data_IF_854515870581
#
_entry.id   IF_854515870581
#
_cell.length_a   1.000
_cell.length_b   1.000
_cell.length_c   1.000
_cell.angle_alpha   90.00
_cell.angle_beta   90.00
_cell.angle_gamma   90.00
#
_symmetry.space_group_name_H-M   'P 1'
#
loop_
_entity.id
_entity.type
_entity.pdbx_description
1 polymer ?
#
# COMPACT_ATOMS: atom_id res chain seq x y z
N UNK A 1 -12.47 20.50 0.01
CA UNK A 1 -11.01 20.58 0.31
C UNK A 1 -10.10 21.47 0.23
N UNK A 2 -9.86 21.24 -1.44
CA UNK A 2 -8.94 22.25 -1.81
C UNK A 2 -9.42 23.69 -2.51
N UNK A 3 -10.74 24.44 -2.05
CA UNK A 3 -11.31 24.90 -2.29
C UNK A 3 -11.10 25.89 -0.72
N UNK A 4 -11.53 25.32 0.09
CA UNK A 4 -11.58 25.52 1.41
C UNK A 4 -9.68 26.75 2.22
N UNK A 5 -8.98 25.62 1.75
CA UNK A 5 -7.45 25.85 2.04
C UNK A 5 -7.05 27.08 1.05
N UNK A 6 -7.34 27.04 -0.36
CA UNK A 6 -7.23 28.25 -0.85
C UNK A 6 -7.52 29.58 -0.47
N UNK A 7 -8.74 29.53 0.37
CA UNK A 7 -8.87 30.89 0.76
C UNK A 7 -8.54 31.01 2.55
N UNK A 8 -8.02 30.08 2.80
CA UNK A 8 -6.91 30.44 4.01
C UNK A 8 -5.64 30.48 3.75
N UNK A 9 -5.23 30.90 2.48
CA UNK A 9 -3.62 30.64 2.31
C UNK A 9 -2.61 29.89 2.88
N UNK A 10 -3.12 28.73 3.56
CA UNK A 10 -2.90 27.57 4.08
C UNK A 10 -3.35 26.24 3.58
N UNK A 11 -1.84 25.93 2.68
CA UNK A 11 -1.55 24.40 2.72
C UNK A 11 -1.65 23.30 3.25
N UNK A 12 -2.80 22.71 3.63
CA UNK A 12 -2.92 21.54 4.45
C UNK A 12 -1.61 20.92 5.28
N UNK A 13 -1.13 20.62 5.90
CA UNK A 13 -0.58 20.01 6.62
C UNK A 13 -0.34 17.91 6.58
N UNK A 14 0.02 17.89 5.59
CA UNK A 14 -0.06 16.89 4.76
C UNK A 14 0.82 15.25 6.23
N UNK A 15 1.47 15.95 6.99
CA UNK A 15 2.00 14.73 7.82
C UNK A 15 1.09 13.96 8.41
N UNK A 16 0.24 14.25 8.88
CA UNK A 16 -0.48 13.17 9.54
C UNK A 16 -1.49 12.29 8.26
N UNK A 17 -0.73 11.62 7.39
CA UNK A 17 -1.37 10.74 6.56
C UNK A 17 -1.82 9.40 6.55
N UNK A 18 -3.55 9.69 7.56
CA UNK A 18 -4.29 8.79 7.49
C UNK A 18 -4.40 7.33 6.44
N UNK A 19 -4.22 8.10 5.40
CA UNK A 19 -4.50 7.19 3.92
C UNK A 19 -2.93 6.10 4.28
N UNK A 20 -1.86 6.89 3.82
CA UNK A 20 -0.85 5.85 3.77
C UNK A 20 -0.57 4.88 4.97
N UNK A 21 -1.09 5.49 6.48
CA UNK A 21 -1.57 4.30 7.21
C UNK A 21 -2.23 3.45 7.57
N UNK A 22 -3.23 3.67 7.25
CA UNK A 22 -4.50 2.58 6.81
C UNK A 22 -4.02 1.80 5.67
N UNK A 23 -3.15 1.90 4.40
CA UNK A 23 -2.80 1.05 3.54
C UNK A 23 -1.37 0.62 3.49
N UNK A 24 -0.92 0.57 4.72
CA UNK A 24 0.49 0.11 5.05
C UNK A 24 -0.14 -1.40 5.90
N UNK A 25 -1.42 -0.68 6.98
CA UNK A 25 -1.68 -1.94 7.76
C UNK A 25 -2.52 -3.22 7.22
N UNK A 26 -3.52 -2.36 5.79
CA UNK A 26 -4.18 -3.90 5.09
C UNK A 26 -3.02 -4.41 4.16
N UNK A 27 -1.54 -3.59 3.74
CA UNK A 27 -1.09 -4.52 2.41
C UNK A 27 0.08 -6.05 3.54
N UNK A 28 -0.58 -6.59 3.35
CA UNK A 28 0.14 -7.73 4.65
C UNK A 28 -0.02 -9.24 3.76
N UNK A 29 -0.32 -9.00 2.50
CA UNK A 29 -0.25 -10.59 2.09
C UNK A 29 1.23 -10.88 1.50
N UNK A 30 2.20 -10.02 1.39
CA UNK A 30 3.85 -10.07 0.63
C UNK A 30 4.92 -9.74 1.88
N UNK A 31 4.55 -9.74 3.12
CA UNK A 31 5.24 -9.76 4.49
C UNK A 31 6.27 -10.83 4.58
N UNK A 32 5.92 -11.78 4.13
CA UNK A 32 6.68 -12.59 4.09
C UNK A 32 6.41 -13.27 2.47
N UNK A 33 7.71 -14.09 2.15
CA UNK A 33 7.90 -14.39 0.41
C UNK A 33 6.36 -15.94 0.69
N UNK A 34 5.54 -15.30 -0.36
CA UNK A 34 5.00 -16.81 -0.57
C UNK A 34 5.39 -17.92 -0.81
N UNK A 35 4.93 -19.32 -0.66
CA UNK A 35 5.02 -20.08 -1.08
C UNK A 35 4.71 -20.73 -2.33
N UNK A 36 5.50 -20.80 -3.34
CA UNK A 36 4.93 -21.15 -4.82
C UNK A 36 5.52 -23.00 -5.78
N UNK A 37 4.57 -23.21 -5.62
CA UNK A 37 4.90 -24.83 -5.90
C UNK A 37 4.19 -24.74 -7.20
N UNK A 38 5.04 -25.82 -8.25
CA UNK A 38 4.34 -26.27 -9.60
C UNK A 38 3.92 -27.70 -9.36
N UNK A 39 2.61 -28.54 -10.51
CA UNK A 39 2.77 -29.88 -10.37
C UNK A 39 4.30 -30.47 -11.04
N UNK A 40 5.14 -30.06 -11.65
CA UNK A 40 6.33 -30.58 -12.28
C UNK A 40 7.11 -30.50 -11.30
N UNK A 41 7.10 -29.72 -10.57
CA UNK A 41 8.58 -29.64 -9.42
C UNK A 41 9.72 -28.89 -9.90
N UNK A 42 9.18 -27.85 -11.14
CA UNK A 42 10.35 -26.93 -12.07
C UNK A 42 10.91 -25.94 -10.73
N UNK A 43 11.90 -25.87 -11.23
CA UNK A 43 13.24 -24.76 -10.74
C UNK A 43 12.74 -23.61 -11.66
N UNK A 44 12.06 -23.10 -10.35
CA UNK A 44 11.42 -21.35 -10.78
C UNK A 44 12.65 -20.26 -10.47
N UNK A 45 13.63 -20.52 -10.41
CA UNK A 45 14.85 -19.53 -9.89
C UNK A 45 14.89 -18.45 -11.37
N UNK A 46 14.25 -18.59 -12.26
CA UNK A 46 14.40 -17.56 -13.56
C UNK A 46 13.14 -16.64 -13.26
N UNK A 47 12.44 -16.91 -12.81
CA UNK A 47 11.08 -16.35 -12.87
C UNK A 47 11.22 -15.77 -11.26
N UNK A 48 11.59 -16.45 -10.19
CA UNK A 48 11.19 -16.14 -8.52
C UNK A 48 12.56 -15.28 -8.16
N UNK A 49 12.75 -13.90 -9.05
CA UNK A 49 14.20 -13.65 -8.37
C UNK A 49 14.52 -12.89 -7.26
N UNK A 50 15.08 -12.36 -6.92
CA UNK A 50 15.15 -11.87 -5.43
C UNK A 50 14.66 -10.31 -5.13
N UNK A 51 14.31 -9.67 -6.75
CA UNK A 51 13.62 -8.62 -6.41
C UNK A 51 11.69 -9.00 -6.84
N UNK A 52 11.50 -9.92 -6.94
CA UNK A 52 9.94 -10.01 -7.01
C UNK A 52 9.06 -9.86 -5.91
N UNK A 53 9.58 -10.30 -4.61
CA UNK A 53 8.90 -10.00 -3.13
C UNK A 53 9.18 -9.10 -2.87
N UNK A 54 10.14 -8.08 -2.88
CA UNK A 54 9.86 -6.42 -3.06
C UNK A 54 8.65 -5.88 -3.51
N UNK A 55 9.21 -6.06 -5.16
CA UNK A 55 8.24 -4.90 -6.19
C UNK A 55 6.91 -5.65 -5.43
N UNK A 56 6.05 -7.30 -5.43
CA UNK A 56 4.60 -7.24 -5.10
C UNK A 56 4.36 -6.64 -3.50
N UNK A 57 5.31 -6.64 -2.50
CA UNK A 57 4.95 -5.85 -1.30
C UNK A 57 4.28 -4.53 -1.68
N UNK A 58 5.62 -4.10 -2.63
CA UNK A 58 5.03 -2.39 -2.95
C UNK A 58 3.89 -2.31 -4.04
N UNK A 59 3.64 -3.63 -4.59
CA UNK A 59 2.11 -3.47 -5.84
C UNK A 59 1.24 -3.60 -4.73
N UNK A 60 1.76 -4.40 -3.96
CA UNK A 60 -0.10 -4.41 -2.89
C UNK A 60 -0.33 -3.04 -2.07
N UNK A 61 0.34 -2.56 -1.67
CA UNK A 61 0.29 -1.19 -1.03
C UNK A 61 0.06 -0.35 -2.13
N UNK A 62 0.16 -0.38 -3.32
CA UNK A 62 -0.30 0.38 -4.99
C UNK A 62 -1.64 -0.06 -4.83
N UNK A 63 -1.95 -1.59 -4.93
CA UNK A 63 -3.44 -1.79 -5.55
C UNK A 63 -4.20 -1.73 -3.98
N UNK A 64 -3.60 -1.35 -2.97
CA UNK A 64 -4.45 -1.65 -1.45
C UNK A 64 -5.55 0.50 -2.01
N UNK A 65 -4.02 1.16 -2.22
CA UNK A 65 -4.27 2.62 -2.31
C UNK A 65 -4.92 3.06 -3.53
N UNK A 66 -4.91 2.41 -4.79
CA UNK A 66 -5.56 2.44 -5.77
C UNK A 66 -6.93 1.92 -6.37
N UNK A 67 -7.12 0.76 -6.01
CA UNK A 67 -7.81 -0.45 -6.33
C UNK A 67 -7.70 -1.28 -7.41
N UNK A 68 -6.50 -0.73 -8.57
CA UNK A 68 -5.62 -1.33 -9.14
C UNK A 68 -4.06 -1.04 -8.96
N UNK A 69 -3.27 -2.06 -9.45
CA UNK A 69 -2.06 -1.66 -9.87
C UNK A 69 -1.41 -2.45 -11.16
N UNK A 70 -0.51 -2.34 -11.81
CA UNK A 70 -0.12 -3.11 -13.12
C UNK A 70 1.62 -3.16 -12.73
N UNK A 71 1.80 -4.51 -13.00
CA UNK A 71 3.44 -4.88 -13.56
C UNK A 71 3.51 -5.35 -14.20
N UNK A 72 4.85 -4.22 -15.17
CA UNK A 72 5.16 -4.60 -16.54
C UNK A 72 6.66 -5.80 -16.21
N UNK A 73 6.65 -6.52 -17.14
CA UNK A 73 7.53 -7.68 -17.18
C UNK A 73 8.45 -7.16 -18.33
N UNK A 74 9.88 -7.73 -17.93
CA UNK A 74 11.06 -7.42 -18.73
C UNK A 74 11.88 -8.83 -19.26
N UNK A 75 12.23 -9.25 -20.08
CA UNK A 75 14.14 -9.63 -20.15
C UNK A 75 14.86 -8.82 -19.71
N UNK A 76 15.68 -9.22 -18.26
CA UNK A 76 17.06 -8.82 -18.83
C UNK A 76 18.32 -9.45 -19.46
N UNK A 77 19.34 -8.70 -19.34
CA UNK A 77 20.25 -8.79 -19.98
C UNK A 77 21.21 -9.71 -19.05
N UNK A 78 20.56 -9.51 -17.90
CA UNK A 78 21.70 -10.86 -16.49
C UNK A 78 20.96 -11.98 -16.57
N UNK A 79 19.51 -12.17 -17.43
CA UNK A 79 18.95 -13.63 -17.56
C UNK A 79 18.23 -14.07 -17.08
N UNK A 80 17.42 -12.95 -16.26
CA UNK A 80 16.14 -12.87 -15.48
C UNK A 80 15.16 -12.38 -15.84
N UNK A 81 14.05 -12.56 -15.27
CA UNK A 81 12.46 -11.84 -15.15
C UNK A 81 12.93 -10.32 -14.73
N UNK A 82 12.48 -9.27 -15.41
CA UNK A 82 12.31 -7.85 -13.88
C UNK A 82 11.27 -7.70 -14.09
N UNK A 83 11.22 -7.06 -12.81
CA UNK A 83 9.35 -6.35 -12.52
C UNK A 83 9.47 -5.26 -12.61
N UNK A 84 8.91 -4.60 -12.71
CA UNK A 84 8.45 -3.04 -13.15
C UNK A 84 7.05 -2.48 -12.34
N UNK A 85 6.79 -1.80 -11.26
CA UNK A 85 5.32 -1.12 -10.87
C UNK A 85 5.13 -0.27 -11.57
N UNK A 86 4.08 -0.27 -12.88
CA UNK A 86 3.43 1.22 -13.65
C UNK A 86 2.69 1.80 -12.72
N UNK A 87 2.52 2.90 -12.91
CA UNK A 87 1.37 3.76 -12.42
C UNK A 87 0.39 3.73 -13.05
N UNK A 88 -1.13 3.41 -12.35
CA UNK A 88 -2.56 3.30 -13.53
C UNK A 88 -2.59 4.33 -14.07
N UNK A 89 -2.60 5.46 -13.88
CA UNK A 89 -2.57 6.72 -14.12
C UNK A 89 -1.99 7.18 -15.90
N UNK A 90 -0.92 6.54 -15.72
CA UNK A 90 0.24 6.38 -17.06
C UNK A 90 -0.14 5.33 -18.59
N UNK A 91 -1.29 4.82 -17.78
CA UNK A 91 -1.85 3.54 -18.73
C UNK A 91 -3.00 3.92 -19.49
N UNK A 92 -2.88 3.66 -20.49
CA UNK A 92 -4.58 3.35 -21.40
C UNK A 92 -4.54 1.57 -21.41
N UNK A 93 -5.60 1.06 -20.77
CA UNK A 93 -5.98 -0.31 -21.26
C UNK A 93 -6.90 0.08 -22.25
N UNK A 94 -7.16 -1.52 -23.28
CA UNK A 94 -7.97 -1.88 -23.87
C UNK A 94 -8.33 -3.05 -23.27
N UNK A 95 -9.61 -3.24 -23.78
CA UNK A 95 -10.16 -4.39 -22.59
C UNK A 95 -10.11 -5.71 -24.12
N UNK A 96 -10.19 -6.79 -23.53
CA UNK A 96 -10.45 -7.98 -24.73
C UNK A 96 -11.92 -7.98 -24.50
N UNK A 97 -12.95 -8.15 -25.93
CA UNK A 97 -14.34 -8.11 -26.05
C UNK A 97 -14.45 -9.20 -25.35
N UNK A 98 -14.16 -10.34 -25.69
CA UNK A 98 -14.56 -11.54 -25.37
C UNK A 98 -14.44 -12.07 -23.96
N UNK A 99 -13.37 -11.11 -22.85
CA UNK A 99 -12.30 -11.66 -21.70
C UNK A 99 -12.26 -10.05 -21.18
N UNK A 100 -13.75 -9.17 -20.84
CA UNK A 100 -13.57 -7.39 -20.51
C UNK A 100 -12.79 -7.45 -19.40
N UNK A 101 -12.06 -8.32 -18.29
CA UNK A 101 -11.18 -8.61 -17.66
C UNK A 101 -9.66 -8.66 -17.52
N UNK A 102 -9.49 -8.73 -19.06
CA UNK A 102 -8.08 -8.63 -19.54
C UNK A 102 -7.83 -7.47 -20.62
N UNK A 103 -6.88 -6.51 -21.03
CA UNK A 103 -6.38 -6.26 -21.55
C UNK A 103 -5.87 -6.83 -22.91
N UNK A 104 -5.85 -6.44 -24.13
CA UNK A 104 -5.76 -6.86 -25.56
C UNK A 104 -4.98 -5.95 -26.01
N UNK A 105 -4.95 -4.61 -25.39
CA UNK A 105 -3.68 -3.64 -25.60
C UNK A 105 -3.57 -2.77 -24.68
N UNK A 106 -2.35 -2.26 -24.66
CA UNK A 106 -1.87 -1.61 -23.36
C UNK A 106 -0.89 -0.45 -24.00
N UNK A 107 -1.25 0.66 -23.94
CA UNK A 107 -0.73 2.50 -24.10
C UNK A 107 -0.16 2.98 -22.79
N UNK A 108 1.30 2.72 -22.69
CA UNK A 108 1.97 2.98 -21.53
C UNK A 108 2.79 4.43 -21.71
N UNK A 109 1.85 5.59 -20.93
CA UNK A 109 3.26 6.68 -20.69
C UNK A 109 4.43 6.69 -20.29
N UNK A 110 5.90 7.25 -21.26
CA UNK A 110 6.65 7.07 -20.55
C UNK A 110 7.67 7.44 -20.57
N UNK A 111 8.76 8.09 -19.61
CA UNK A 111 9.36 9.27 -20.39
C UNK A 111 10.97 8.61 -20.52
N UNK A 112 11.26 9.34 -21.44
CA UNK A 112 12.64 8.68 -22.46
C UNK A 112 13.87 9.43 -21.93
N UNK A 113 15.28 8.97 -21.79
CA UNK A 113 16.28 9.92 -22.08
C UNK A 113 16.14 11.21 -23.01
N UNK A 114 16.72 12.35 -22.71
CA UNK A 114 16.22 13.37 -22.84
C UNK A 114 15.48 14.17 -22.92
N UNK A 115 14.25 13.87 -21.73
CA UNK A 115 13.11 14.14 -21.42
C UNK A 115 11.96 14.23 -22.61
N UNK A 116 11.51 13.16 -23.24
CA UNK A 116 10.53 13.12 -24.29
C UNK A 116 10.10 12.67 -23.75
N UNK A 117 8.79 12.31 -23.56
CA UNK A 117 7.57 11.64 -23.18
C UNK A 117 7.03 10.75 -24.39
N UNK A 118 6.75 9.77 -24.15
CA UNK A 118 6.92 8.59 -25.55
C UNK A 118 5.08 7.54 -24.86
N UNK A 119 4.73 6.76 -25.76
CA UNK A 119 3.43 6.01 -25.78
C UNK A 119 4.28 5.15 -26.50
N UNK A 120 4.49 3.61 -25.22
CA UNK A 120 4.45 2.71 -25.50
C UNK A 120 3.30 1.60 -26.06
N UNK A 121 3.03 1.21 -27.72
CA UNK A 121 1.44 1.03 -27.60
C UNK A 121 1.76 -0.59 -27.73
N UNK A 122 1.35 -1.81 -26.82
CA UNK A 122 1.36 -2.85 -27.32
C UNK A 122 0.18 -3.67 -27.05
N UNK A 123 -0.06 -4.30 -28.68
CA UNK A 123 -1.12 -4.91 -29.21
C UNK A 123 -1.22 -6.36 -29.56
N UNK A 124 -1.48 -7.16 -28.86
CA UNK A 124 -1.18 -8.62 -28.59
C UNK A 124 -1.95 -9.35 -29.36
N UNK A 125 -3.28 -8.20 -30.20
CA UNK A 125 -4.13 -8.97 -30.81
C UNK A 125 -3.19 -9.01 -32.31
N UNK A 126 -3.09 -7.76 -32.76
CA UNK A 126 -2.85 -7.71 -34.22
C UNK A 126 -1.28 -7.99 -33.73
N UNK A 127 -0.23 -8.15 -33.06
CA UNK A 127 0.85 -8.11 -33.14
C UNK A 127 1.68 -6.82 -33.32
N UNK A 128 1.36 -5.77 -32.97
CA UNK A 128 2.00 -4.80 -33.43
C UNK A 128 2.29 -4.01 -31.96
N UNK A 129 3.55 -3.60 -32.03
CA UNK A 129 4.32 -3.06 -31.35
C UNK A 129 4.90 -1.58 -31.96
N UNK A 130 4.08 -0.45 -30.87
CA UNK A 130 5.03 0.84 -31.60
C UNK A 130 5.34 1.85 -30.18
N UNK A 131 6.32 2.67 -30.95
CA UNK A 131 6.70 3.69 -29.70
C UNK A 131 6.19 5.18 -30.56
N UNK A 132 5.18 5.80 -29.74
CA UNK A 132 4.89 7.38 -30.66
C UNK A 132 5.17 8.55 -29.54
N UNK A 133 6.05 8.89 -30.04
CA UNK A 133 6.03 10.59 -29.05
C UNK A 133 4.86 11.63 -29.09
N UNK A 134 4.57 12.03 -28.17
CA UNK A 134 3.75 13.41 -28.76
C UNK A 134 4.05 14.84 -28.26
N UNK A 135 3.46 15.47 -28.93
CA UNK A 135 4.03 17.12 -29.32
C UNK A 135 2.99 17.98 -28.13
N UNK A 136 3.06 18.93 -28.09
CA UNK A 136 1.99 19.63 -26.83
C UNK A 136 0.78 19.86 -27.44
N UNK A 137 0.49 19.34 -29.07
CA UNK A 137 -1.03 19.50 -29.14
C UNK A 137 -1.31 18.23 -28.90
N UNK A 138 -1.08 17.42 -28.82
CA UNK A 138 -1.58 15.84 -28.82
C UNK A 138 -1.15 14.91 -29.53
N UNK A 139 -0.91 15.88 -30.83
CA UNK A 139 -0.61 15.07 -32.43
C UNK A 139 0.80 14.08 -31.66
N UNK A 140 0.25 12.41 -32.11
CA UNK A 140 1.24 11.48 -31.98
C UNK A 140 1.90 11.26 -33.49
N UNK A 141 3.25 10.97 -33.19
CA UNK A 141 4.33 10.86 -34.09
C UNK A 141 4.94 9.27 -33.79
N UNK A 142 5.28 8.26 -34.76
CA UNK A 142 6.12 7.00 -34.61
C UNK A 142 7.18 7.30 -34.99
N UNK A 143 8.10 6.80 -33.89
CA UNK A 143 9.18 7.02 -33.49
C UNK A 143 9.95 5.71 -32.64
N UNK A 144 9.47 4.60 -33.35
CA UNK A 144 9.94 3.46 -33.20
C UNK A 144 11.32 3.03 -33.35
N UNK A 145 11.74 3.54 -34.73
CA UNK A 145 13.12 3.22 -35.13
C UNK A 145 14.13 4.06 -34.17
N UNK A 146 13.78 5.13 -33.66
CA UNK A 146 14.08 5.58 -32.85
C UNK A 146 14.83 5.05 -31.33
N UNK A 147 13.95 4.42 -31.03
CA UNK A 147 14.16 3.75 -30.07
C UNK A 147 14.26 2.25 -29.43
N UNK A 148 13.97 1.96 -30.99
CA UNK A 148 13.60 0.38 -31.12
C UNK A 148 14.04 0.02 -32.40
N UNK A 149 14.87 0.33 -32.67
CA UNK A 149 15.94 0.08 -34.25
C UNK A 149 15.64 -1.59 -34.66
N UNK A 150 16.14 -2.34 -33.35
CA UNK A 150 16.44 -3.82 -33.82
C UNK A 150 15.21 -4.29 -34.10
N UNK A 151 14.04 -3.76 -33.43
CA UNK A 151 12.96 -4.26 -33.53
C UNK A 151 12.38 -4.46 -34.94
N UNK A 152 12.76 -3.73 -36.05
CA UNK A 152 11.95 -3.33 -37.49
C UNK A 152 10.75 -2.91 -37.25
N UNK A 153 9.93 -2.90 -36.36
CA UNK A 153 8.29 -2.88 -35.76
C UNK A 153 7.89 -4.32 -35.55
N UNK A 154 8.74 -5.17 -35.18
CA UNK A 154 7.94 -6.42 -35.10
C UNK A 154 8.00 -6.37 -33.34
N UNK A 155 6.81 -7.62 -33.20
CA UNK A 155 6.45 -7.60 -31.65
C UNK A 155 7.34 -8.01 -30.62
N UNK A 156 8.11 -7.52 -29.62
CA UNK A 156 9.33 -7.67 -28.96
C UNK A 156 9.14 -9.32 -28.63
N UNK A 157 8.05 -9.74 -27.99
CA UNK A 157 7.54 -11.45 -27.15
C UNK A 157 6.67 -12.02 -28.00
N UNK A 158 7.44 -12.73 -28.84
CA UNK A 158 6.22 -13.90 -29.64
C UNK A 158 7.30 -15.37 -29.23
N UNK A 159 6.25 -16.22 -28.64
CA UNK A 159 6.15 -17.57 -28.60
C UNK A 159 5.76 -17.88 -29.35
N UNK A 160 5.73 -19.85 -29.32
CA UNK A 160 4.96 -20.64 -30.36
C UNK A 160 2.96 -20.61 -29.75
N UNK A 161 2.90 -20.00 -28.88
CA UNK A 161 1.21 -19.79 -28.14
C UNK A 161 1.17 -18.23 -28.77
N UNK A 162 1.58 -17.19 -29.40
CA UNK A 162 1.94 -15.83 -30.09
C UNK A 162 2.14 -15.11 -29.04
N UNK A 163 1.52 -13.99 -29.36
CA UNK A 163 1.92 -12.63 -28.79
C UNK A 163 2.23 -12.53 -27.26
N UNK A 164 3.30 -12.53 -26.57
CA UNK A 164 2.82 -12.50 -24.90
C UNK A 164 2.65 -10.60 -24.34
N UNK A 165 2.13 -10.39 -23.95
CA UNK A 165 1.69 -9.13 -23.19
C UNK A 165 2.27 -9.30 -22.29
N UNK A 166 3.32 -8.04 -21.92
CA UNK A 166 4.39 -7.90 -20.93
C UNK A 166 3.43 -7.43 -19.70
N UNK A 167 2.27 -7.29 -19.80
CA UNK A 167 1.88 -6.59 -18.33
C UNK A 167 0.76 -7.38 -17.63
N UNK A 168 0.61 -7.27 -16.28
CA UNK A 168 -0.19 -8.11 -15.64
C UNK A 168 -1.15 -7.05 -14.61
N UNK A 169 -2.17 -7.12 -14.58
CA UNK A 169 -3.33 -5.91 -13.95
C UNK A 169 -3.45 -6.68 -12.85
N UNK A 170 -3.41 -6.03 -10.97
CA UNK A 170 -3.48 -6.65 -10.10
C UNK A 170 -5.08 -5.94 -9.55
N UNK A 171 -5.78 -6.61 -8.95
CA UNK A 171 -7.29 -5.93 -8.40
C UNK A 171 -7.10 -6.25 -6.83
N UNK A 172 -7.60 -5.06 -6.65
CA UNK A 172 -7.79 -5.52 -5.22
C UNK A 172 -9.23 -6.41 -4.72
N UNK A 173 -9.91 -6.29 -5.53
CA UNK A 173 -11.10 -7.35 -5.70
C UNK A 173 -11.43 -7.76 -6.91
N UNK A 174 -12.15 -8.77 -6.76
CA UNK A 174 -12.74 -9.54 -8.40
C UNK A 174 -13.51 -9.03 -8.82
N UNK A 175 -13.54 -8.37 -9.75
CA UNK A 175 -14.53 -7.84 -10.72
C UNK A 175 -14.42 -8.66 -11.88
N UNK A 176 -15.43 -7.76 -13.09
CA UNK A 176 -15.99 -8.29 -14.47
C UNK A 176 -15.28 -6.95 -15.71
N UNK A 177 -14.41 -6.46 -14.91
CA UNK A 177 -14.08 -4.99 -15.62
C UNK A 177 -12.86 -5.27 -15.07
N UNK A 178 -11.94 -4.23 -16.63
CA UNK A 178 -10.35 -3.72 -15.92
C UNK A 178 -10.16 -2.76 -14.93
N UNK A 179 -11.15 -2.00 -14.73
CA UNK A 179 -10.80 -0.98 -13.82
C UNK A 179 -12.31 -0.94 -12.58
N UNK A 180 -11.58 -0.88 -11.60
CA UNK A 180 -12.80 -1.20 -10.26
C UNK A 180 -12.73 0.33 -9.59
N UNK A 181 -13.53 1.28 -10.29
CA UNK A 181 -13.01 2.94 -9.76
C UNK A 181 -13.79 3.48 -8.81
N UNK A 182 -14.22 2.37 -7.45
CA UNK A 182 -14.64 3.01 -5.82
C UNK A 182 -13.98 2.67 -5.17
N UNK A 183 -12.82 1.96 -5.27
CA UNK A 183 -12.09 1.62 -4.07
C UNK A 183 -11.14 3.17 -3.81
N UNK A 184 -10.56 3.34 -2.40
CA UNK A 184 -9.97 4.12 -2.10
C UNK A 184 -10.53 5.76 -2.22
N UNK A 185 -11.23 6.35 -2.96
CA UNK A 185 -11.83 7.63 -2.90
C UNK A 185 -12.08 8.16 -1.93
N UNK A 186 -13.15 7.17 -1.04
CA UNK A 186 -13.69 7.90 0.33
C UNK A 186 -12.55 8.48 1.14
N UNK A 187 -11.42 7.26 1.37
CA UNK A 187 -10.44 6.70 1.92
C UNK A 187 -9.61 8.62 1.80
N UNK A 188 -9.30 8.93 0.65
CA UNK A 188 -8.58 9.85 0.38
C UNK A 188 -9.25 10.91 1.02
N UNK A 189 -10.50 11.16 0.82
CA UNK A 189 -11.35 12.54 0.96
C UNK A 189 -11.57 12.73 2.37
N UNK A 190 -11.49 11.21 3.13
CA UNK A 190 -11.18 11.71 5.05
C UNK A 190 -10.29 11.69 5.30
N UNK A 191 -9.18 11.54 4.35
CA UNK A 191 -8.02 11.66 4.94
C UNK A 191 -7.47 13.52 4.70
N UNK A 192 -7.87 13.98 3.79
CA UNK A 192 -7.82 15.22 3.38
C UNK A 192 -8.08 16.25 4.34
N UNK A 193 -9.37 15.61 4.85
CA UNK A 193 -10.22 16.49 5.91
C UNK A 193 -9.75 15.82 7.30
N UNK A 194 -8.76 15.17 7.31
CA UNK A 194 -7.84 15.06 8.48
C UNK A 194 -6.88 15.54 8.81
N UNK A 195 -6.19 15.81 7.94
CA UNK A 195 -5.21 16.72 7.29
C UNK A 195 -5.36 18.22 7.52
N UNK A 196 -6.83 18.99 7.34
CA UNK A 196 -7.38 20.47 7.13
C UNK A 196 -7.96 20.38 8.78
N UNK A 197 -8.27 19.16 9.31
CA UNK A 197 -8.60 19.04 10.86
C UNK A 197 -7.24 19.21 12.07
N UNK A 198 -6.12 18.63 11.47
CA UNK A 198 -5.05 18.82 12.12
C UNK A 198 -4.30 20.01 11.87
N UNK A 199 -4.38 20.72 10.93
CA UNK A 199 -3.95 21.79 10.23
C UNK A 199 -5.04 23.02 11.53
N UNK A 200 -5.60 23.19 11.42
CA UNK A 200 -6.72 23.93 12.10
C UNK A 200 -6.28 23.89 14.04
N UNK A 201 -6.15 22.11 14.06
CA UNK A 201 -5.79 22.33 15.54
C UNK A 201 -4.56 22.56 15.68
N UNK A 202 -3.01 22.53 15.30
CA UNK A 202 -2.81 23.14 15.41
C UNK A 202 -2.50 24.91 15.16
N UNK A 203 -2.79 25.70 14.35
CA UNK A 203 -3.31 27.02 13.73
C UNK A 203 -3.86 27.49 15.56
N UNK A 204 -5.28 26.59 15.73
CA UNK A 204 -5.88 27.00 16.80
C UNK A 204 -4.99 27.07 18.48
N UNK A 205 -3.91 26.28 18.29
CA UNK A 205 -3.28 26.06 19.82
C UNK A 205 -2.50 27.08 19.69
N UNK A 206 -1.67 27.26 18.39
CA UNK A 206 -0.65 28.66 18.16
C UNK A 206 -1.03 29.59 18.45
N UNK A 207 -2.23 30.07 18.22
CA UNK A 207 -3.12 31.26 18.52
C UNK A 207 -3.39 31.12 19.76
N UNK A 208 -4.22 30.15 20.49
CA UNK A 208 -4.34 30.23 21.62
C UNK A 208 -3.13 30.55 22.77
N UNK A 209 -1.90 29.74 22.63
CA UNK A 209 -0.13 30.30 23.12
C UNK A 209 0.07 31.71 22.98
N UNK A 210 -0.31 32.01 21.86
CA UNK A 210 0.02 33.44 21.64
C UNK A 210 -1.20 34.41 21.28
N UNK A 211 -1.70 34.73 22.26
CA UNK A 211 -3.01 36.02 22.25
C UNK A 211 -2.89 37.05 21.75
N UNK A 212 -3.52 37.58 20.58
CA UNK A 212 -3.60 38.90 19.63
C UNK A 212 -4.05 39.68 21.36
N UNK A 213 -2.77 40.93 20.78
CA UNK A 213 -2.83 41.52 21.64
C UNK A 213 -3.83 42.77 21.02
N UNK A 214 -4.11 43.36 21.62
CA UNK A 214 -5.12 45.03 21.13
C UNK A 214 -4.83 46.08 22.40
N UNK A 215 -4.90 46.93 22.01
CA UNK A 215 -4.74 48.35 22.77
C UNK A 215 -6.10 48.72 22.03
N UNK A 216 -7.02 49.34 23.12
CA UNK A 216 -8.09 50.16 22.98
C UNK A 216 -7.74 52.16 23.00
N UNK A 217 -7.85 53.07 22.42
CA UNK A 217 -8.02 54.45 22.47
C UNK A 217 -6.42 54.43 22.54
N UNK A 218 -5.67 53.62 21.84
CA UNK A 218 -4.12 54.07 21.68
C UNK A 218 -3.86 54.81 20.24
N UNK A 219 -3.34 55.85 20.14
CA UNK A 219 -3.20 56.70 19.27
C UNK A 219 -2.51 55.84 17.63
N UNK A 220 -3.78 55.45 16.83
CA UNK A 220 -3.56 54.75 15.79
C UNK A 220 -2.50 54.56 14.95
N UNK A 221 -1.90 53.69 13.86
CA UNK A 221 -1.56 53.30 12.77
C UNK A 221 -2.90 52.86 11.76
N UNK A 222 -3.44 53.09 11.24
CA UNK A 222 -4.49 52.82 10.61
C UNK A 222 -4.08 51.33 9.56
N UNK A 223 -4.95 50.31 9.84
CA UNK A 223 -4.93 49.01 9.66
C UNK A 223 -4.16 48.90 8.00
N UNK A 224 -3.08 48.11 7.71
CA UNK A 224 -3.04 47.76 6.36
C UNK A 224 -3.39 47.36 5.15
N UNK A 225 -3.96 48.36 4.15
CA UNK A 225 -4.76 47.98 3.37
C UNK A 225 -4.32 46.71 2.16
N UNK A 226 -4.62 45.48 2.19
CA UNK A 226 -3.76 44.45 1.13
C UNK A 226 -4.99 44.91 -0.21
N UNK A 227 -4.59 44.66 -1.13
CA UNK A 227 -4.75 44.38 -2.49
C UNK A 227 -5.25 43.13 -2.76
N UNK A 228 -6.31 42.25 -2.62
CA UNK A 228 -6.31 40.97 -3.16
C UNK A 228 -7.58 40.89 -4.05
N UNK A 229 -6.68 40.38 -5.56
CA UNK A 229 -7.63 39.81 -6.22
C UNK A 229 -8.36 41.26 -7.54
N UNK A 230 -7.85 42.43 -6.64
CA UNK A 230 -8.15 43.69 -7.25
C UNK A 230 -8.83 44.62 -6.25
N UNK A 231 -9.24 43.85 -5.17
CA UNK A 231 -10.22 44.46 -4.34
C UNK A 231 -9.87 44.49 -2.89
N UNK A 232 -9.89 46.14 -2.67
CA UNK A 232 -9.07 46.77 -1.48
C UNK A 232 -9.75 46.39 0.18
N UNK A 233 -8.82 45.69 0.55
CA UNK A 233 -9.50 44.74 1.83
C UNK A 233 -8.53 45.31 2.99
N UNK A 234 -9.06 45.70 4.07
CA UNK A 234 -8.85 45.74 5.35
C UNK A 234 -8.11 44.97 6.16
N UNK A 235 -6.96 44.72 5.86
CA UNK A 235 -6.44 43.32 6.23
C UNK A 235 -6.29 43.47 8.54
N UNK A 236 -6.99 43.30 8.93
CA UNK A 236 -6.00 43.11 10.50
C UNK A 236 -4.97 42.23 10.42
N UNK A 237 -3.45 42.30 10.75
CA UNK A 237 -2.69 41.70 10.96
C UNK A 237 -2.75 40.68 12.52
N UNK A 238 -2.96 39.58 11.70
CA UNK A 238 -2.84 38.58 12.82
C UNK A 238 -1.23 37.80 13.16
N UNK A 239 -0.29 38.66 12.42
CA UNK A 239 1.01 38.18 13.17
C UNK A 239 0.91 38.57 15.02
N UNK A 240 2.03 37.62 15.17
CA UNK A 240 1.96 37.01 16.93
C UNK A 240 2.71 38.26 17.40
N UNK A 241 3.48 39.42 16.27
CA UNK A 241 4.30 40.64 17.17
C UNK A 241 3.32 41.69 17.08
N UNK A 242 2.49 42.03 16.40
CA UNK A 242 1.76 42.81 15.96
C UNK A 242 0.58 42.82 17.03
N UNK A 243 0.58 44.69 17.03
CA UNK A 243 -0.99 44.82 18.60
C UNK A 243 -1.88 45.96 17.92
N UNK A 244 -2.86 44.90 17.58
CA UNK A 244 -4.01 45.67 17.05
C UNK A 244 -4.34 46.67 18.02
N UNK A 245 -4.50 48.21 17.22
CA UNK A 245 -5.17 49.46 17.72
C UNK A 245 -6.38 49.76 17.19
N UNK A 246 -7.30 50.10 18.40
CA UNK A 246 -9.07 50.30 17.75
C UNK A 246 -9.09 51.72 18.43
N UNK A 247 -10.03 52.34 18.03
CA UNK A 247 -10.53 53.58 18.17
C UNK A 247 -11.58 53.07 18.95
N UNK A 248 -12.12 53.53 20.29
CA UNK A 248 -13.05 53.50 20.74
C UNK A 248 -14.24 55.32 19.87
N UNK A 249 -15.32 54.64 20.06
CA UNK A 249 -16.20 55.99 20.19
C UNK A 249 -16.64 56.62 21.53
N UNK A 250 -16.10 55.94 22.54
CA UNK A 250 -16.56 56.16 24.15
C UNK A 250 -15.90 56.82 25.07
N UNK A 251 -16.39 57.80 26.11
CA UNK A 251 -15.47 58.50 27.16
C UNK A 251 -14.97 57.78 27.99
N UNK A 252 -14.01 56.25 27.24
CA UNK A 252 -13.31 55.08 27.98
C UNK A 252 -11.68 55.24 28.84
N UNK A 253 -11.03 55.34 29.04
CA UNK A 253 -9.67 55.38 29.20
C UNK A 253 -8.83 54.37 28.38
N UNK A 254 -7.32 54.53 27.75
CA UNK A 254 -7.13 53.51 27.30
C UNK A 254 -7.21 52.62 28.24
N UNK A 255 -7.15 51.34 27.41
CA UNK A 255 -6.71 50.12 27.81
C UNK A 255 -6.20 49.03 26.90
N UNK A 256 -5.27 48.30 27.67
CA UNK A 256 -4.35 47.25 27.07
C UNK A 256 -5.11 46.13 27.30
N UNK A 257 -5.41 45.36 26.50
CA UNK A 257 -6.07 43.94 26.60
C UNK A 257 -5.56 42.56 25.17
N UNK A 258 -5.99 41.56 25.53
CA UNK A 258 -5.49 40.61 24.84
C UNK A 258 -6.40 39.62 24.55
N UNK A 259 -6.92 38.97 22.87
CA UNK A 259 -7.90 38.04 22.70
C UNK A 259 -7.28 36.62 22.70
N UNK A 260 -7.41 35.47 23.22
CA UNK A 260 -7.15 34.09 22.91
C UNK A 260 -8.34 34.09 22.25
N UNK A 261 -8.34 32.70 21.39
CA UNK A 261 -9.66 32.13 21.00
C UNK A 261 -9.78 31.02 21.65
N UNK A 262 -11.29 30.86 22.17
CA UNK A 262 -11.57 29.44 23.45
C UNK A 262 -11.62 28.56 22.80
N UNK A 263 -10.01 27.78 22.67
CA UNK A 263 -10.33 26.33 22.17
C UNK A 263 -9.42 25.60 23.25
N UNK A 264 -9.76 24.77 23.44
CA UNK A 264 -9.68 23.57 24.76
C UNK A 264 -8.83 22.76 23.99
N UNK A 265 -7.08 22.84 23.80
CA UNK A 265 -6.55 21.56 22.89
C UNK A 265 -6.76 20.70 22.95
N UNK A 266 -7.17 20.02 24.39
CA UNK A 266 -7.67 18.20 24.82
C UNK A 266 -8.69 18.05 23.88
N UNK A 267 -9.97 18.54 23.63
CA UNK A 267 -11.44 18.34 23.26
C UNK A 267 -11.12 18.52 21.76
N UNK A 268 -10.08 19.12 21.28
CA UNK A 268 -9.96 19.18 19.94
C UNK A 268 -8.64 17.91 19.65
N UNK A 269 -7.46 17.58 20.04
CA UNK A 269 -7.41 16.43 19.70
C UNK A 269 -7.96 15.07 20.23
N UNK A 270 -8.82 14.99 20.85
CA UNK A 270 -9.77 14.20 21.41
C UNK A 270 -10.77 13.73 20.11
N UNK A 271 -11.07 15.02 19.56
CA UNK A 271 -12.41 15.17 18.52
C UNK A 271 -11.40 14.40 17.04
N UNK A 272 -10.42 14.46 17.22
CA UNK A 272 -9.21 14.60 16.14
C UNK A 272 -9.14 12.61 15.79
N UNK A 273 -8.73 12.45 17.12
CA UNK A 273 -8.58 10.78 17.24
C UNK A 273 -9.84 9.89 17.34
N UNK A 274 -10.92 10.54 17.91
CA UNK A 274 -12.27 9.86 17.37
C UNK A 274 -12.75 9.65 15.69
N UNK A 275 -12.09 11.22 14.86
CA UNK A 275 -12.42 10.84 13.73
C UNK A 275 -11.32 9.76 13.32
N UNK A 276 -9.94 9.78 13.22
CA UNK A 276 -9.24 8.58 12.89
C UNK A 276 -9.65 7.57 13.79
N UNK A 277 -10.09 7.11 14.84
CA UNK A 277 -10.43 6.07 15.17
C UNK A 277 -11.48 5.09 14.43
N UNK A 278 -12.56 6.13 14.38
CA UNK A 278 -13.69 6.25 12.70
C UNK A 278 -13.56 5.55 11.55
N UNK A 279 -12.36 6.47 10.94
CA UNK A 279 -11.91 5.88 9.68
C UNK A 279 -10.86 4.57 9.99
N UNK A 280 -10.32 4.19 10.96
CA UNK A 280 -9.94 2.58 11.11
C UNK A 280 -10.94 1.30 10.73
N UNK A 281 -12.39 1.84 12.10
CA UNK A 281 -12.86 1.19 11.80
C UNK A 281 -13.74 0.96 10.04
N UNK A 282 -13.83 2.07 9.56
CA UNK A 282 -14.52 2.07 8.53
C UNK A 282 -13.62 1.14 7.16
N UNK A 283 -12.44 1.20 7.65
CA UNK A 283 -11.26 0.36 6.84
C UNK A 283 -11.54 -1.22 7.24
N UNK A 284 -11.80 -1.48 8.45
CA UNK A 284 -12.04 -2.98 8.95
C UNK A 284 -10.59 -3.15 9.68
N UNK A 285 -10.41 -2.28 9.95
CA UNK A 285 -9.08 -2.08 11.32
C UNK A 285 -9.42 -1.47 12.69
N UNK A 286 -8.66 -1.87 13.73
CA UNK A 286 -8.85 -1.35 14.93
C UNK A 286 -8.43 0.24 15.36
N UNK A 287 -9.09 0.81 15.88
CA UNK A 287 -8.55 1.94 16.29
C UNK A 287 -6.84 1.96 16.97
N UNK A 288 -7.02 1.22 17.18
CA UNK A 288 -5.22 0.73 18.13
C UNK A 288 -4.50 0.35 16.94
N UNK A 289 -4.36 -0.01 15.62
CA UNK A 289 -3.61 0.17 14.81
C UNK A 289 -2.93 1.19 14.20
N UNK A 290 -3.92 1.90 14.10
CA UNK A 290 -3.52 3.77 13.99
C UNK A 290 -3.02 4.09 14.85
N UNK A 291 -3.18 4.07 16.35
CA UNK A 291 -2.44 4.95 17.11
C UNK A 291 -1.09 4.16 18.17
N UNK A 292 -0.10 4.77 18.38
CA UNK A 292 0.90 4.27 18.61
C UNK A 292 0.86 4.73 20.55
N UNK A 293 -0.36 4.27 20.97
CA UNK A 293 -0.27 4.72 22.24
C UNK A 293 -0.31 3.35 23.40
N UNK A 294 0.84 3.17 24.07
CA UNK A 294 0.44 2.23 25.55
C UNK A 294 0.96 0.59 25.00
N UNK A 295 1.39 0.23 26.58
CA UNK A 295 1.60 -1.30 26.61
C UNK A 295 0.26 -2.08 26.79
N UNK A 296 -0.36 -2.54 25.46
CA UNK A 296 -1.50 -3.15 24.91
C UNK A 296 -1.08 -4.77 25.23
N UNK A 297 -1.97 -5.57 26.13
CA UNK A 297 -1.55 -6.65 26.62
C UNK A 297 -1.81 -7.37 25.71
N UNK A 298 -1.23 -9.08 25.56
CA UNK A 298 -0.69 -10.03 24.68
C UNK A 298 -2.65 -10.03 23.68
N UNK A 299 -3.65 -10.20 25.14
CA UNK A 299 -4.96 -10.55 24.13
C UNK A 299 -5.28 -9.48 23.55
N UNK A 300 -4.96 -7.63 23.73
CA UNK A 300 -5.27 -6.85 22.67
C UNK A 300 -4.62 -6.79 21.89
N UNK A 301 -3.45 -7.13 21.60
CA UNK A 301 -2.59 -7.16 20.43
C UNK A 301 -3.45 -8.53 19.19
N UNK A 302 -3.65 -9.79 19.85
CA UNK A 302 -4.49 -10.69 18.76
C UNK A 302 -5.36 -10.53 18.57
N UNK A 303 -6.81 -9.46 19.18
CA UNK A 303 -7.63 -9.05 18.95
C UNK A 303 -7.65 -7.59 17.62
N UNK A 304 -6.38 -7.32 17.92
CA UNK A 304 -6.19 -5.78 17.53
C UNK A 304 -6.15 -6.55 16.08
N UNK A 305 -5.25 -7.38 15.63
CA UNK A 305 -4.41 -8.10 14.22
C UNK A 305 -6.03 -8.73 13.56
N UNK A 306 -7.03 -9.18 14.43
CA UNK A 306 -8.00 -10.07 13.35
C UNK A 306 -8.59 -9.03 12.21
N UNK A 307 -8.67 -7.85 12.72
CA UNK A 307 -9.52 -6.83 11.27
C UNK A 307 -8.08 -6.98 10.22
N UNK A 308 -6.74 -6.96 10.31
CA UNK A 308 -6.05 -7.32 9.17
C UNK A 308 -5.66 -8.45 8.46
N UNK A 309 -5.96 -9.70 9.56
CA UNK A 309 -5.82 -10.69 9.11
C UNK A 309 -7.28 -10.88 7.99
N UNK A 310 -8.67 -10.57 8.55
CA UNK A 310 -9.41 -10.79 7.60
C UNK A 310 -9.20 -9.86 6.08
N UNK A 311 -8.92 -8.60 6.39
CA UNK A 311 -8.76 -7.86 5.22
C UNK A 311 -7.49 -8.29 4.12
N UNK A 312 -6.18 -8.84 4.86
CA UNK A 312 -5.64 -9.59 3.80
C UNK A 312 -6.15 -11.00 3.26
N UNK A 313 -6.73 -12.11 3.74
CA UNK A 313 -7.54 -12.85 3.67
C UNK A 313 -8.83 -12.65 2.67
N UNK A 314 -9.64 -11.19 2.64
CA UNK A 314 -10.81 -10.77 1.48
C UNK A 314 -9.80 -11.00 0.21
N UNK A 315 -8.71 -9.67 0.20
CA UNK A 315 -8.17 -9.47 -0.63
C UNK A 315 -7.55 -10.78 -1.65
N UNK A 316 -6.92 -12.29 -0.90
CA UNK A 316 -6.00 -13.04 -0.98
C UNK A 316 -6.37 -13.72 -2.77
N UNK A 317 -7.67 -13.67 -2.66
CA UNK A 317 -8.14 -14.74 -4.22
C UNK A 317 -7.80 -13.83 -5.52
N UNK A 318 -7.94 -12.77 -5.39
CA UNK A 318 -7.60 -11.67 -6.44
C UNK A 318 -6.42 -11.29 -6.68
N UNK A 319 -5.53 -11.22 -5.46
CA UNK A 319 -3.76 -11.13 -5.41
C UNK A 319 -3.23 -12.41 -6.12
N UNK A 320 -3.95 -13.65 -5.68
CA UNK A 320 -3.65 -15.36 -5.93
C UNK A 320 -3.71 -15.29 -7.71
N UNK A 321 -5.25 -15.09 -8.32
CA UNK A 321 -5.19 -14.90 -9.76
C UNK A 321 -4.18 -13.67 -10.51
N UNK A 322 -3.94 -12.62 -10.03
CA UNK A 322 -3.30 -12.36 -10.53
C UNK A 322 -1.53 -12.60 -10.55
N UNK A 323 -1.42 -13.45 -9.31
CA UNK A 323 0.65 -13.71 -8.85
C UNK A 323 0.18 -15.35 -10.41
N UNK A 324 -0.82 -15.79 -10.24
CA UNK A 324 -0.64 -17.34 -11.48
C UNK A 324 -0.08 -16.44 -12.72
N UNK A 325 -0.63 -15.10 -12.82
CA UNK A 325 -1.01 -14.89 -14.35
C UNK A 325 0.49 -14.36 -14.44
N UNK A 326 0.86 -13.47 -13.18
CA UNK A 326 2.28 -13.13 -13.63
C UNK A 326 3.03 -14.15 -13.97
N UNK A 327 3.44 -14.88 -12.98
CA UNK A 327 3.77 -16.41 -12.90
C UNK A 327 4.00 -16.87 -14.07
N UNK A 328 3.10 -17.37 -15.05
CA UNK A 328 2.85 -17.94 -16.27
C UNK A 328 3.48 -17.37 -17.38
N UNK A 329 3.10 -15.34 -17.41
CA UNK A 329 3.55 -14.40 -18.46
C UNK A 329 5.25 -14.58 -18.32
N UNK A 330 5.75 -14.78 -16.83
CA UNK A 330 6.97 -14.26 -16.88
C UNK A 330 7.89 -16.05 -17.12
N UNK A 331 7.11 -17.27 -17.21
CA UNK A 331 7.54 -18.69 -17.65
C UNK A 331 7.41 -18.20 -19.19
N UNK A 332 7.15 -17.96 -19.43
CA UNK A 332 6.61 -17.55 -21.38
C UNK A 332 7.64 -16.53 -22.21
N UNK A 333 8.04 -15.87 -21.19
CA UNK A 333 9.54 -14.82 -20.90
C UNK A 333 10.44 -15.67 -20.90
N UNK A 334 10.73 -16.21 -19.94
CA UNK A 334 11.77 -17.20 -19.71
C UNK A 334 12.00 -18.27 -20.56
N UNK A 335 10.91 -19.13 -21.32
CA UNK A 335 11.23 -20.19 -21.65
C UNK A 335 11.46 -19.77 -23.05
N UNK A 336 11.03 -18.13 -23.30
CA UNK A 336 10.89 -17.45 -25.27
C UNK A 336 13.06 -17.08 -24.91
N UNK A 337 13.55 -16.97 -23.57
CA UNK A 337 14.80 -16.07 -24.09
C UNK A 337 15.86 -16.92 -23.37
N UNK A 338 15.17 -17.88 -22.82
CA UNK A 338 16.44 -18.69 -22.16
C UNK A 338 16.20 -20.29 -22.10
N UNK A 339 14.94 -20.87 -22.83
CA UNK A 339 14.70 -21.96 -22.84
C UNK A 339 14.47 -22.32 -21.80
N UNK A 340 13.80 -21.79 -20.91
CA UNK A 340 13.35 -22.57 -19.41
C UNK A 340 12.40 -23.89 -19.08
N UNK A 341 11.87 -24.33 -20.12
CA UNK A 341 10.37 -24.68 -20.06
C UNK A 341 9.36 -25.01 -19.25
N UNK A 342 9.60 -23.81 -18.66
CA UNK A 342 8.97 -23.34 -17.66
C UNK A 342 6.93 -23.60 -17.86
N UNK A 343 6.15 -23.95 -16.90
CA UNK A 343 4.90 -24.42 -17.19
C UNK A 343 4.06 -22.44 -17.73
N UNK A 344 3.21 -22.68 -18.38
CA UNK A 344 2.73 -21.13 -19.33
C UNK A 344 1.15 -21.35 -18.85
N UNK A 345 0.82 -21.91 -18.12
CA UNK A 345 -0.76 -22.54 -17.71
C UNK A 345 -0.60 -21.74 -16.33
N UNK A 346 -1.27 -20.56 -16.17
CA UNK A 346 -1.52 -19.75 -14.69
C UNK A 346 -2.07 -21.12 -14.09
N UNK A 347 -3.07 -22.12 -13.90
CA UNK A 347 -3.50 -23.04 -13.22
C UNK A 347 -2.12 -23.74 -12.30
N UNK A 348 -1.09 -24.07 -13.44
CA UNK A 348 -0.24 -24.91 -13.06
C UNK A 348 0.36 -24.61 -11.79
N UNK A 349 0.53 -23.33 -11.14
CA UNK A 349 0.78 -22.23 -10.19
C UNK A 349 0.33 -22.59 -8.97
N UNK A 350 0.33 -23.25 -8.03
CA UNK A 350 0.21 -23.12 -6.59
C UNK A 350 1.06 -21.84 -6.01
N UNK A 351 -0.44 -20.70 -5.45
CA UNK A 351 0.55 -19.68 -4.30
C UNK A 351 -0.54 -19.43 -3.20
N UNK A 352 0.85 -19.34 -2.07
CA UNK A 352 0.06 -19.54 -0.83
C UNK A 352 0.64 -18.68 -0.20
N UNK A 353 -0.12 -17.63 0.52
CA UNK A 353 0.35 -16.30 1.13
C UNK A 353 0.38 -17.14 2.89
N UNK A 354 1.59 -16.45 3.47
CA UNK A 354 1.96 -17.24 4.53
C UNK A 354 1.09 -16.49 5.98
N UNK A 355 0.49 -15.42 5.41
CA UNK A 355 -0.03 -14.92 6.33
C UNK A 355 0.85 -13.93 7.26
N UNK A 356 -0.04 -13.06 8.04
CA UNK A 356 0.63 -11.99 9.14
C UNK A 356 1.54 -13.19 10.21
N UNK A 357 2.86 -13.01 10.70
CA UNK A 357 3.92 -13.39 11.38
C UNK A 357 3.07 -13.13 12.83
N UNK A 358 3.05 -14.23 14.03
CA UNK A 358 2.39 -14.36 14.67
C UNK A 358 3.30 -13.78 15.93
N UNK A 359 3.02 -12.64 16.74
CA UNK A 359 3.59 -12.16 17.74
C UNK A 359 3.83 -13.25 19.09
N UNK A 360 5.03 -12.97 19.36
CA UNK A 360 5.03 -13.86 20.85
C UNK A 360 4.22 -14.07 21.80
N UNK A 361 3.14 -13.34 21.93
CA UNK A 361 2.02 -13.52 22.56
C UNK A 361 1.06 -13.99 22.01
N UNK A 362 0.59 -14.33 20.85
CA UNK A 362 0.11 -14.85 20.08
C UNK A 362 0.61 -16.44 19.91
N UNK A 363 2.08 -16.28 19.46
CA UNK A 363 2.60 -17.97 19.78
C UNK A 363 2.34 -18.88 20.76
N UNK A 364 2.38 -17.63 22.18
CA UNK A 364 2.25 -18.34 23.33
C UNK A 364 0.66 -18.80 23.67
N UNK A 365 -0.06 -17.77 23.54
CA UNK A 365 -1.72 -18.21 23.37
C UNK A 365 -2.05 -19.36 22.97
N UNK A 366 -1.35 -19.69 21.39
CA UNK A 366 -1.93 -20.46 20.48
C UNK A 366 -1.20 -21.94 20.76
N UNK A 367 -0.27 -21.76 21.41
CA UNK A 367 0.65 -23.39 22.36
C UNK A 367 -0.67 -23.48 23.51
N UNK A 368 -0.54 -22.53 24.19
CA UNK A 368 -1.32 -22.66 25.45
C UNK A 368 -2.66 -23.45 25.09
N UNK A 369 -3.58 -22.97 24.11
CA UNK A 369 -4.48 -23.65 23.58
C UNK A 369 -4.56 -25.10 22.85
N UNK A 370 -3.10 -24.96 22.46
CA UNK A 370 -3.19 -26.41 21.29
C UNK A 370 -2.91 -27.32 22.84
N UNK A 371 -2.38 -26.83 23.46
CA UNK A 371 -1.93 -27.68 24.72
C UNK A 371 -2.83 -28.40 25.51
N UNK A 372 -3.79 -27.65 25.97
CA UNK A 372 -5.26 -27.28 26.97
C UNK A 372 -5.71 -28.73 25.95
N UNK A 373 -5.84 -28.41 24.53
CA UNK A 373 -7.29 -29.64 23.52
C UNK A 373 -5.87 -30.58 23.49
N UNK A 374 -5.29 -30.85 23.31
CA UNK A 374 -4.31 -32.24 23.39
C UNK A 374 -4.59 -32.75 25.32
N UNK A 375 -4.58 -31.85 26.07
CA UNK A 375 -4.48 -32.70 27.30
C UNK A 375 -6.40 -32.92 27.41
N UNK A 376 -7.02 -32.35 27.15
CA UNK A 376 -8.56 -32.70 26.97
C UNK A 376 -8.72 -33.63 25.77
N UNK A 377 -7.73 -34.40 25.17
CA UNK A 377 -7.71 -35.10 24.01
C UNK A 377 -8.76 -35.09 23.08
N UNK A 378 -8.92 -33.86 22.87
CA UNK A 378 -9.72 -33.32 21.68
C UNK A 378 -8.96 -33.36 20.24
N UNK A 379 -7.01 -33.12 20.63
CA UNK A 379 -6.71 -33.56 19.56
C UNK A 379 -5.51 -34.70 19.52
N UNK A 380 -4.64 -35.13 18.33
CA UNK A 380 -3.59 -36.32 18.64
C UNK A 380 -2.59 -35.34 18.91
N UNK A 381 -1.01 -36.03 19.17
CA UNK A 381 -0.13 -34.96 18.91
C UNK A 381 0.44 -34.41 17.69
N UNK A 382 0.19 -35.45 16.65
CA UNK A 382 0.43 -35.28 15.03
C UNK A 382 -0.54 -33.91 14.71
N UNK A 383 -1.74 -33.90 15.48
CA UNK A 383 -2.72 -32.58 14.99
C UNK A 383 -1.84 -31.48 15.57
N UNK A 384 -1.66 -31.58 16.75
CA UNK A 384 -1.15 -30.56 17.47
C UNK A 384 0.19 -29.51 16.83
N UNK A 385 0.80 -30.80 16.34
CA UNK A 385 2.05 -30.16 15.74
C UNK A 385 2.11 -29.51 14.77
N UNK A 386 1.11 -30.24 13.88
CA UNK A 386 0.53 -29.15 12.55
C UNK A 386 -0.07 -28.17 12.61
N UNK A 387 -0.58 -27.96 14.11
CA UNK A 387 -1.32 -27.12 14.61
C UNK A 387 -0.06 -25.81 14.71
N UNK A 388 0.79 -26.27 15.33
CA UNK A 388 1.88 -25.43 15.97
C UNK A 388 2.85 -24.70 15.14
N UNK A 389 3.20 -25.80 13.87
CA UNK A 389 4.21 -26.13 12.49
C UNK A 389 2.96 -25.71 11.45
N UNK A 390 2.57 -24.64 10.96
CA UNK A 390 2.10 -24.52 9.58
C UNK A 390 2.81 -25.28 8.45
N UNK A 391 4.01 -25.15 8.49
CA UNK A 391 4.85 -25.16 7.36
C UNK A 391 5.03 -27.06 7.09
N UNK A 392 4.68 -28.04 8.56
CA UNK A 392 4.19 -29.46 8.07
C UNK A 392 3.08 -30.01 7.73
N UNK A 393 2.78 -30.23 6.19
CA UNK A 393 1.71 -30.47 5.52
C UNK A 393 1.38 -31.77 5.73
N UNK A 394 2.00 -32.44 5.51
CA UNK A 394 1.65 -34.24 5.70
C UNK A 394 1.67 -34.90 7.45
N UNK A 395 0.75 -35.57 7.43
CA UNK A 395 1.22 -36.36 8.74
C UNK A 395 2.15 -36.88 8.90
N UNK A 396 3.26 -37.90 7.47
CA UNK A 396 4.29 -38.70 7.60
C UNK A 396 5.23 -37.40 8.25
N UNK A 397 5.45 -36.33 7.85
CA UNK A 397 6.19 -35.32 8.04
C UNK A 397 6.46 -35.09 9.26
N UNK A 398 4.78 -35.26 9.90
CA UNK A 398 4.54 -34.92 11.13
C UNK A 398 5.05 -35.88 12.41
N UNK A 399 5.13 -37.08 11.71
CA UNK A 399 5.48 -38.42 12.57
C UNK A 399 6.96 -38.65 13.02
N UNK A 400 7.65 -38.14 11.81
CA UNK A 400 8.87 -38.38 11.44
C UNK A 400 9.68 -36.75 12.55
N UNK A 401 9.17 -35.71 12.93
CA UNK A 401 9.16 -34.61 13.49
C UNK A 401 8.92 -34.82 14.88
N UNK A 402 7.90 -35.71 14.76
CA UNK A 402 7.92 -36.04 16.24
C UNK A 402 8.88 -37.40 16.96
N UNK A 403 9.01 -38.35 15.88
CA UNK A 403 10.09 -39.31 16.62
C UNK A 403 11.36 -38.34 16.79
N UNK A 404 11.78 -37.34 16.15
CA UNK A 404 13.21 -36.53 16.48
C UNK A 404 13.11 -35.78 17.56
N UNK A 405 11.37 -35.65 17.76
CA UNK A 405 11.69 -34.49 19.44
C UNK A 405 11.97 -35.28 20.35
N UNK A 406 11.11 -36.39 20.82
CA UNK A 406 11.47 -37.82 21.01
C UNK A 406 12.75 -38.17 21.81
N UNK A 407 13.49 -38.61 20.38
CA UNK A 407 14.54 -38.71 20.48
C UNK A 407 15.71 -37.72 20.91
N UNK A 408 16.06 -36.75 20.70
CA UNK A 408 16.22 -35.64 21.22
C UNK A 408 16.26 -35.31 22.72
N UNK A 409 14.58 -34.66 23.48
CA UNK A 409 14.98 -35.45 24.42
C UNK A 409 14.87 -36.82 25.19
N UNK A 410 15.37 -37.28 24.96
CA UNK A 410 15.77 -38.98 25.19
C UNK A 410 17.19 -38.26 25.66
N UNK A 411 18.03 -38.08 24.48
CA UNK A 411 19.33 -37.49 24.80
C UNK A 411 19.66 -36.69 26.11
N UNK A 412 18.96 -35.93 26.47
CA UNK A 412 18.73 -34.62 26.95
C UNK A 412 18.68 -34.99 28.34
N UNK A 413 17.22 -35.95 28.59
CA UNK A 413 17.34 -36.48 29.57
C UNK A 413 18.21 -37.80 30.27
N UNK A 414 19.02 -38.38 28.98
CA UNK A 414 19.97 -38.74 30.30
C UNK A 414 21.30 -38.26 30.95
N UNK A 415 21.08 -38.71 32.46
CA UNK A 415 22.01 -37.50 33.14
C UNK A 415 23.63 -37.77 32.53
N UNK A 416 24.35 -37.17 32.32
CA UNK A 416 26.04 -37.31 32.19
C UNK A 416 26.70 -38.55 33.46
N UNK A 417 26.43 -39.80 33.02
CA UNK A 417 27.18 -40.42 34.20
C UNK A 417 28.48 -40.28 33.50
N UNK A 418 28.86 -39.13 34.71
CA UNK A 418 30.59 -39.09 35.51
C UNK A 418 31.35 -39.68 34.52
N UNK A 419 32.29 -38.64 33.78
CA UNK A 419 33.97 -38.51 33.64
C UNK A 419 34.45 -38.56 34.88
N UNK A 420 34.20 -39.11 35.85
CA UNK A 420 35.39 -40.31 37.28
C UNK A 420 36.19 -41.24 36.21
N UNK A 421 37.37 -41.11 36.16
CA UNK A 421 38.89 -40.93 36.13
C UNK A 421 39.83 -40.67 35.69
#
# INVERSE_FOLDING_TARGET
AAGVAADLELAPDTSRNTFLMVTQQLAQNYTKPPAITTESDADLSAIVTPRLWPTQRANELKTRALGESIIKLDWSVDGEVGYQIIDPATVVLIPDPDRPDRPICVEWLRLREGGVWTWEIWNAKDGTFRIEAQDDRGVRTDVTADYAPELEGAYPHQDGEGFILPFVLYHSEIGARLWNYTTGAELVSSTLRACSLWSSWQEGFVNSAHPQRYALDADSQAGVTRNIRGISVDVIPTDRKSILKFRSTGQGGSTLSQFAPAMEPRSAAEALNTYESGLAIYAGLNPSDLQTTGAQSGYAIVVSRDGQRRKAEEIAPALMMSDKLLLATAARLANLYSGAALPTDPNDYSVQYRGLEESPAERKQNADAVALELELGLLSRVEALRRLQPEITTDAEAVERLLTIDQTNKILSTPDEVINE
#
